data_IF_451198667559
#
_entry.id   IF_451198667559
#
_cell.length_a   1.000
_cell.length_b   1.000
_cell.length_c   1.000
_cell.angle_alpha   90.00
_cell.angle_beta   90.00
_cell.angle_gamma   90.00
#
_symmetry.space_group_name_H-M   'P 1'
#
loop_
_entity.id
_entity.type
_entity.pdbx_description
1 polymer ?
#
# COMPACT_ATOMS: atom_id res chain seq x y z
N UNK A 1 24.68 -5.64 30.29
CA UNK A 1 24.79 -6.58 29.42
C UNK A 1 23.58 -6.82 28.57
N UNK A 2 22.89 -6.11 27.94
CA UNK A 2 21.59 -6.33 27.05
C UNK A 2 22.46 -7.31 25.72
N UNK A 3 21.40 -8.08 25.63
CA UNK A 3 21.25 -9.34 24.68
C UNK A 3 19.97 -8.68 23.80
N UNK A 4 20.39 -7.87 22.83
CA UNK A 4 19.69 -7.31 21.86
C UNK A 4 19.32 -9.05 20.86
N UNK A 5 18.17 -9.43 21.14
CA UNK A 5 17.30 -11.20 20.44
C UNK A 5 16.95 -9.93 19.21
N UNK A 6 17.95 -9.86 17.97
CA UNK A 6 17.36 -9.49 16.75
C UNK A 6 17.27 -11.02 16.04
N UNK A 7 16.00 -11.43 15.91
CA UNK A 7 16.09 -12.44 15.12
C UNK A 7 16.48 -12.31 13.79
N UNK A 8 17.26 -12.91 13.09
CA UNK A 8 17.70 -12.66 12.16
C UNK A 8 16.60 -13.06 11.08
N UNK A 9 16.66 -12.46 10.00
CA UNK A 9 15.30 -12.82 9.17
C UNK A 9 16.27 -13.78 8.13
N UNK A 10 15.98 -15.13 8.50
CA UNK A 10 16.28 -16.06 7.80
C UNK A 10 15.74 -16.13 6.76
N UNK A 11 16.13 -15.74 5.60
CA UNK A 11 15.92 -15.69 4.45
C UNK A 11 15.85 -17.63 3.52
N UNK A 12 14.91 -17.87 4.27
CA UNK A 12 14.37 -19.37 3.24
C UNK A 12 15.23 -18.75 1.95
N UNK A 13 16.06 -19.62 1.59
CA UNK A 13 16.16 -19.81 0.38
C UNK A 13 15.24 -20.53 -0.51
N UNK A 14 14.40 -20.44 -0.72
CA UNK A 14 13.65 -21.12 -1.92
C UNK A 14 13.76 -21.48 -3.18
N UNK A 15 14.17 -22.13 -3.85
CA UNK A 15 14.50 -22.12 -5.12
C UNK A 15 13.36 -22.15 -6.06
N UNK A 16 12.17 -21.55 -5.40
CA UNK A 16 10.86 -21.54 -5.69
C UNK A 16 10.40 -20.02 -6.89
N UNK A 17 11.33 -18.95 -5.73
CA UNK A 17 11.11 -17.45 -6.56
C UNK A 17 12.48 -16.82 -7.29
N UNK A 18 11.63 -16.65 -8.55
CA UNK A 18 12.83 -15.88 -9.24
C UNK A 18 12.23 -14.06 -9.61
N UNK A 19 13.54 -13.78 -9.59
CA UNK A 19 13.13 -12.04 -9.52
C UNK A 19 14.19 -12.02 -11.30
N UNK A 20 12.95 -10.97 -12.04
CA UNK A 20 13.33 -10.15 -13.12
C UNK A 20 13.23 -8.97 -13.00
N UNK A 21 13.64 -8.31 -13.88
CA UNK A 21 13.73 -6.81 -14.36
C UNK A 21 12.75 -6.92 -15.40
N UNK A 22 11.76 -6.03 -15.68
CA UNK A 22 10.84 -5.94 -16.19
C UNK A 22 9.22 -4.87 -15.71
N UNK A 23 8.79 -4.25 -16.66
CA UNK A 23 7.14 -3.95 -16.82
C UNK A 23 6.47 -4.48 -16.67
N UNK A 24 5.09 -4.12 -16.06
CA UNK A 24 3.90 -5.25 -16.09
C UNK A 24 3.39 -5.20 -17.17
N UNK A 25 3.84 -4.39 -18.23
CA UNK A 25 3.31 -4.99 -19.97
C UNK A 25 4.48 -5.48 -20.64
N UNK A 26 5.02 -6.03 -20.20
CA UNK A 26 6.05 -7.14 -20.55
C UNK A 26 6.75 -7.65 -20.02
N UNK A 27 6.09 -9.04 -19.39
CA UNK A 27 6.29 -9.69 -18.80
C UNK A 27 7.09 -10.68 -18.89
N UNK A 28 8.53 -10.88 -18.92
CA UNK A 28 9.43 -12.00 -19.26
C UNK A 28 8.70 -13.60 -19.28
N UNK A 29 7.82 -14.42 -19.36
CA UNK A 29 7.53 -15.38 -19.38
C UNK A 29 6.72 -16.00 -20.76
N UNK A 30 6.11 -16.92 -21.08
CA UNK A 30 5.92 -18.14 -22.39
C UNK A 30 4.49 -17.33 -21.95
N UNK A 31 3.61 -17.31 -23.33
CA UNK A 31 2.27 -17.68 -23.09
C UNK A 31 1.36 -18.49 -22.85
N UNK A 32 0.52 -18.23 -21.85
CA UNK A 32 -0.30 -19.02 -21.28
C UNK A 32 0.08 -19.56 -20.12
N UNK A 33 1.65 -19.78 -19.52
CA UNK A 33 2.21 -20.61 -18.59
C UNK A 33 1.94 -19.58 -17.00
N UNK A 34 0.93 -18.98 -16.74
CA UNK A 34 0.62 -18.91 -15.00
C UNK A 34 -0.71 -18.77 -14.98
N UNK A 35 -1.24 -19.55 -13.70
CA UNK A 35 -1.99 -19.77 -13.25
C UNK A 35 -2.57 -18.43 -12.29
N UNK A 36 -2.25 -17.32 -11.92
CA UNK A 36 -2.05 -16.14 -10.98
C UNK A 36 -1.42 -14.82 -11.04
N UNK A 37 -1.53 -13.97 -11.55
CA UNK A 37 -0.64 -12.56 -11.56
C UNK A 37 -1.81 -12.07 -10.26
N UNK A 38 -0.35 -11.20 -9.83
CA UNK A 38 -1.01 -10.33 -8.87
C UNK A 38 -0.20 -8.77 -9.33
N UNK A 39 -1.11 -8.08 -8.30
CA UNK A 39 -0.46 -6.93 -8.63
C UNK A 39 -0.97 -6.35 -7.15
N UNK A 40 0.18 -6.10 -6.23
CA UNK A 40 0.24 -5.31 -4.73
C UNK A 40 0.44 -3.57 -4.76
N UNK A 41 0.00 -3.27 -4.23
CA UNK A 41 -0.19 -2.14 -4.46
C UNK A 41 1.06 -0.70 -5.34
N UNK A 42 0.49 -1.36 -6.75
CA UNK A 42 0.85 -1.13 -8.06
C UNK A 42 0.26 -0.72 -9.56
N UNK A 43 -0.70 -1.48 -9.63
CA UNK A 43 -1.70 -1.19 -10.54
C UNK A 43 -1.89 0.12 -11.05
N UNK A 44 -1.88 1.07 -10.29
CA UNK A 44 -1.97 2.75 -10.39
C UNK A 44 -0.75 3.46 -11.52
N UNK A 45 0.17 2.07 -11.38
CA UNK A 45 1.24 3.07 -12.23
C UNK A 45 1.31 2.36 -13.90
N UNK A 46 0.35 1.30 -14.36
CA UNK A 46 0.49 0.79 -15.34
C UNK A 46 -0.34 1.41 -16.49
N UNK A 47 0.18 1.46 -17.57
CA UNK A 47 -0.77 1.59 -18.83
C UNK A 47 -1.58 0.15 -19.00
N UNK A 48 -2.92 0.56 -18.82
CA UNK A 48 -3.67 -0.65 -18.66
C UNK A 48 -4.14 -1.33 -20.04
N UNK A 49 -4.21 -0.75 -21.05
CA UNK A 49 -4.56 -1.25 -22.15
C UNK A 49 -3.10 -2.40 -22.58
N UNK A 50 -1.84 -2.16 -22.58
CA UNK A 50 -0.67 -2.24 -22.72
C UNK A 50 -0.85 -3.68 -21.53
N UNK A 51 -0.98 -3.26 -20.27
CA UNK A 51 -1.53 -4.38 -19.34
C UNK A 51 -2.30 -5.70 -19.25
N UNK A 52 -3.56 -5.07 -19.64
CA UNK A 52 -4.32 -6.28 -19.80
C UNK A 52 -4.11 -7.19 -21.41
N UNK A 53 -4.04 -6.68 -22.00
CA UNK A 53 -2.95 -7.67 -23.61
C UNK A 53 -2.00 -8.48 -22.72
N UNK A 54 -1.01 -7.97 -22.02
CA UNK A 54 0.00 -8.63 -21.66
C UNK A 54 -0.34 -10.10 -20.41
N UNK A 55 -1.31 -9.66 -19.85
CA UNK A 55 -2.38 -10.58 -18.74
C UNK A 55 -2.85 -11.67 -19.29
N UNK A 56 -3.39 -11.15 -20.61
CA UNK A 56 -4.33 -11.86 -21.19
C UNK A 56 -2.97 -12.91 -22.42
N UNK A 57 -1.80 -12.83 -22.52
CA UNK A 57 -0.82 -13.51 -23.15
C UNK A 57 -0.41 -14.21 -22.29
N UNK A 58 -0.11 -13.99 -21.40
CA UNK A 58 1.05 -14.84 -20.26
C UNK A 58 -0.17 -15.59 -19.08
N UNK A 59 -1.37 -15.11 -18.40
CA UNK A 59 -2.56 -16.12 -18.20
C UNK A 59 -3.03 -17.47 -18.80
N UNK A 60 -2.71 -18.54 -17.95
CA UNK A 60 -3.58 -19.81 -18.98
C UNK A 60 -5.33 -19.15 -18.83
N UNK A 61 -6.50 -20.06 -19.51
CA UNK A 61 -7.38 -20.35 -19.85
C UNK A 61 -7.72 -20.50 -18.41
N UNK A 62 -8.83 -19.99 -17.79
CA UNK A 62 -9.31 -19.65 -16.39
C UNK A 62 -8.19 -19.39 -15.30
N UNK A 63 -6.98 -18.92 -15.61
CA UNK A 63 -6.03 -18.49 -14.57
C UNK A 63 -6.64 -16.77 -13.99
N UNK A 64 -6.30 -16.27 -12.83
CA UNK A 64 -6.52 -15.31 -12.25
C UNK A 64 -5.21 -13.96 -12.30
N UNK A 65 -6.26 -12.91 -12.37
CA UNK A 65 -5.66 -12.03 -12.16
C UNK A 65 -5.94 -11.26 -10.54
N UNK A 66 -5.38 -10.87 -9.58
CA UNK A 66 -5.41 -10.18 -8.58
C UNK A 66 -4.76 -8.70 -8.00
N UNK A 67 -5.62 -8.00 -8.25
CA UNK A 67 -4.83 -6.42 -8.29
C UNK A 67 -5.66 -5.89 -6.12
N UNK A 68 -4.72 -5.46 -5.88
CA UNK A 68 -5.01 -5.23 -4.73
C UNK A 68 -4.36 -4.20 -3.80
N UNK A 69 -4.48 -3.63 -3.06
CA UNK A 69 -3.96 -2.09 -2.11
C UNK A 69 -4.67 -2.06 -1.10
N UNK A 70 -3.96 -1.70 0.19
CA UNK A 70 -4.66 -1.08 1.40
C UNK A 70 -4.61 0.70 1.19
N UNK A 71 -5.81 1.45 1.59
CA UNK A 71 -6.25 2.72 1.44
C UNK A 71 -5.39 3.67 2.86
N UNK A 72 -6.10 4.30 2.77
CA UNK A 72 -5.47 5.32 3.82
C UNK A 72 -5.47 5.03 5.44
N UNK A 73 -4.98 5.16 6.41
CA UNK A 73 -4.70 4.54 7.61
C UNK A 73 -6.28 5.45 8.65
N UNK A 74 -6.49 4.47 9.52
CA UNK A 74 -7.44 5.19 10.35
C UNK A 74 -6.88 4.89 11.94
N UNK A 75 -6.23 5.96 12.64
CA UNK A 75 -6.24 5.48 13.96
C UNK A 75 -6.94 5.46 14.87
N UNK A 76 -6.63 4.46 16.21
CA UNK A 76 -7.36 4.00 17.14
C UNK A 76 -6.82 4.15 18.52
N UNK A 77 -6.60 5.21 19.20
CA UNK A 77 -6.16 5.06 20.67
C UNK A 77 -7.55 5.49 21.77
N UNK A 78 -7.80 4.77 22.71
CA UNK A 78 -8.57 4.65 23.52
C UNK A 78 -9.58 5.37 23.69
N UNK A 79 -9.69 6.99 24.18
CA UNK A 79 -11.00 7.65 23.45
C UNK A 79 -10.74 8.70 22.71
N UNK A 80 -9.36 8.61 22.06
CA UNK A 80 -8.67 9.75 21.53
C UNK A 80 -9.11 9.72 20.25
N UNK A 81 -9.25 8.84 19.17
CA UNK A 81 -9.50 8.01 17.99
C UNK A 81 -10.17 8.93 17.01
N UNK A 82 -11.32 9.69 17.07
CA UNK A 82 -11.92 10.99 16.54
C UNK A 82 -10.33 12.24 16.64
N UNK A 83 -10.07 12.62 17.16
CA UNK A 83 -8.73 13.44 17.30
C UNK A 83 -8.10 13.31 16.53
N UNK A 84 -7.27 11.86 17.15
CA UNK A 84 -5.89 11.72 16.26
C UNK A 84 -6.04 11.37 14.91
N UNK A 85 -7.05 11.02 14.11
CA UNK A 85 -7.76 11.06 13.03
C UNK A 85 -8.00 12.57 11.92
N UNK A 86 -8.59 13.20 12.76
CA UNK A 86 -8.66 14.97 12.63
C UNK A 86 -6.92 15.11 12.26
N UNK A 87 -6.70 15.23 13.14
CA UNK A 87 -4.59 15.66 13.15
C UNK A 87 -4.42 15.15 12.12
N UNK A 88 -4.88 13.64 11.69
CA UNK A 88 -3.56 13.04 10.39
C UNK A 88 -3.81 13.52 9.55
N UNK A 89 -5.94 13.65 9.06
CA UNK A 89 -6.41 14.14 8.03
C UNK A 89 -6.00 15.53 7.63
N UNK A 90 -5.76 16.44 8.84
CA UNK A 90 -5.05 17.62 8.87
C UNK A 90 -4.08 17.78 7.76
N UNK A 91 -2.90 16.89 8.51
CA UNK A 91 -1.70 16.68 7.96
C UNK A 91 -2.09 16.04 6.36
N UNK A 92 -2.20 15.09 6.27
CA UNK A 92 -2.59 14.34 4.87
C UNK A 92 -3.32 14.77 4.07
N UNK A 93 -4.44 15.77 3.81
CA UNK A 93 -5.14 16.41 2.60
C UNK A 93 -4.74 18.14 2.63
N UNK A 94 -4.41 18.52 4.00
CA UNK A 94 -4.47 20.50 4.09
C UNK A 94 -2.73 20.80 4.28
N UNK A 95 -1.91 19.75 4.67
CA UNK A 95 -0.78 20.03 4.58
C UNK A 95 0.28 20.27 3.48
N UNK A 96 1.83 20.88 3.59
CA UNK A 96 2.15 20.32 2.23
C UNK A 96 2.84 19.22 1.89
N UNK A 97 2.71 17.96 2.21
CA UNK A 97 2.50 16.71 2.00
C UNK A 97 1.31 16.90 0.34
N UNK A 98 0.24 17.54 0.61
CA UNK A 98 -0.49 17.80 -0.60
C UNK A 98 -0.40 17.60 -1.79
N UNK A 99 0.97 18.55 -2.24
CA UNK A 99 1.22 18.99 -3.55
C UNK A 99 2.74 17.79 -3.94
N UNK A 100 3.02 17.07 -2.94
CA UNK A 100 4.01 15.74 -2.77
C UNK A 100 3.19 14.89 -3.52
N UNK A 101 2.23 14.41 -3.54
CA UNK A 101 1.46 13.25 -4.19
C UNK A 101 1.47 13.10 -5.75
N UNK A 102 2.20 12.20 -6.30
CA UNK A 102 1.71 11.79 -7.80
C UNK A 102 1.61 11.47 -8.01
N UNK A 103 0.35 12.57 -9.61
CA UNK A 103 -1.03 12.39 -9.34
C UNK A 103 -1.95 11.33 -9.69
N UNK A 104 -1.56 9.99 -10.32
CA UNK A 104 -1.47 8.19 -10.60
C UNK A 104 -2.03 7.59 -8.71
N UNK A 105 -1.27 8.55 -7.56
CA UNK A 105 -2.12 7.82 -6.42
C UNK A 105 -3.09 8.21 -5.92
N UNK A 106 -4.15 9.23 -6.86
CA UNK A 106 -5.74 9.24 -6.42
C UNK A 106 -5.93 7.85 -6.43
N UNK A 107 -6.01 6.96 -7.20
CA UNK A 107 -6.56 5.58 -7.69
C UNK A 107 -6.47 4.91 -6.21
N UNK A 108 -5.78 4.65 -5.27
CA UNK A 108 -5.21 4.14 -4.17
C UNK A 108 -6.12 4.94 -3.00
N UNK A 109 -6.27 6.26 -3.59
CA UNK A 109 -7.68 7.58 -2.29
C UNK A 109 -9.18 7.12 -2.34
N UNK A 110 -9.19 7.06 -3.86
CA UNK A 110 -10.45 6.02 -4.29
C UNK A 110 -10.22 4.46 -3.77
N UNK A 111 -9.77 3.99 -3.41
CA UNK A 111 -9.31 2.09 -2.92
C UNK A 111 -9.70 1.75 -4.54
N UNK A 112 -8.95 1.98 -5.59
CA UNK A 112 -9.23 1.43 -6.38
C UNK A 112 -10.46 1.25 -7.70
N UNK A 113 -11.27 1.79 -6.86
CA UNK A 113 -13.09 1.81 -7.73
C UNK A 113 -13.08 1.76 -8.99
N UNK A 114 -11.50 2.97 -9.76
CA UNK A 114 -11.37 3.22 -11.37
C UNK A 114 -10.55 2.76 -11.70
N UNK A 115 -9.98 1.24 -10.98
CA UNK A 115 -9.31 0.40 -12.13
C UNK A 115 -10.05 -0.21 -13.52
N UNK A 116 -9.66 0.07 -14.29
CA UNK A 116 -10.53 -0.80 -15.35
C UNK A 116 -9.89 -2.75 -14.90
N UNK A 117 -11.05 -3.25 -15.19
CA UNK A 117 -10.55 -4.75 -15.59
C UNK A 117 -10.32 -5.53 -16.82
N UNK A 118 -9.89 -6.40 -16.85
CA UNK A 118 -9.47 -6.78 -18.38
C UNK A 118 -10.88 -7.75 -18.97
N UNK A 119 -11.11 -8.45 -17.96
CA UNK A 119 -12.27 -9.27 -17.91
C UNK A 119 -13.84 -8.71 -17.43
N UNK A 120 -14.98 -9.45 -17.86
CA UNK A 120 -16.16 -8.79 -17.47
C UNK A 120 -16.79 -9.36 -16.44
N UNK A 121 -16.07 -10.67 -15.95
CA UNK A 121 -15.99 -11.94 -14.46
C UNK A 121 -15.15 -11.10 -13.56
N UNK A 122 -15.61 -10.15 -13.30
CA UNK A 122 -14.41 -9.77 -12.03
C UNK A 122 -15.58 -9.78 -10.68
N UNK A 123 -14.56 -9.69 -9.34
CA UNK A 123 -15.53 -9.55 -8.20
C UNK A 123 -14.33 -8.52 -7.18
N UNK A 124 -15.09 -7.58 -6.61
CA UNK A 124 -14.23 -6.61 -5.48
C UNK A 124 -14.86 -7.34 -4.33
N UNK A 125 -13.59 -7.33 -3.82
CA UNK A 125 -13.40 -7.29 -2.02
C UNK A 125 -13.12 -6.18 -1.35
N UNK A 126 -13.54 -5.54 -0.44
CA UNK A 126 -13.50 -4.39 0.37
C UNK A 126 -13.60 -4.47 1.86
N UNK A 127 -13.98 -5.98 2.56
CA UNK A 127 -14.02 -6.60 3.80
C UNK A 127 -13.30 -6.60 5.09
N UNK A 128 -12.07 -6.81 3.93
CA UNK A 128 -10.86 -6.74 4.94
C UNK A 128 -10.07 -5.48 5.00
N UNK A 129 -8.94 -5.48 6.27
CA UNK A 129 -8.06 -4.55 6.66
C UNK A 129 -6.94 -5.38 7.25
N UNK A 130 -5.72 -4.43 6.63
CA UNK A 130 -4.92 -4.78 7.30
C UNK A 130 -4.81 -3.85 8.95
N UNK A 131 -4.49 -4.84 10.05
CA UNK A 131 -4.61 -4.04 11.28
C UNK A 131 -2.78 -4.34 12.19
N UNK A 132 -2.02 -3.21 12.75
CA UNK A 132 -0.84 -2.97 12.59
C UNK A 132 -0.57 -1.85 14.18
N UNK A 133 0.04 -2.36 15.08
CA UNK A 133 0.28 -1.75 16.41
C UNK A 133 1.71 -0.91 16.05
N UNK A 134 1.59 0.13 16.42
CA UNK A 134 2.85 1.20 16.46
C UNK A 134 3.22 1.64 18.11
N UNK A 135 4.30 1.79 18.20
CA UNK A 135 4.65 2.79 19.14
C UNK A 135 4.95 3.76 18.23
N UNK A 136 5.11 4.82 18.77
CA UNK A 136 3.78 6.37 18.06
C UNK A 136 5.45 6.85 17.43
N UNK A 137 6.71 6.75 18.22
CA UNK A 137 8.04 7.02 17.02
C UNK A 137 7.82 5.55 15.63
N UNK A 138 7.48 4.50 15.73
CA UNK A 138 7.24 3.73 14.58
C UNK A 138 6.19 4.30 13.84
N UNK A 139 4.89 4.65 14.32
CA UNK A 139 4.29 4.98 13.38
C UNK A 139 4.59 6.38 12.29
N UNK A 140 4.98 7.06 13.40
CA UNK A 140 6.18 8.39 12.40
C UNK A 140 7.03 7.72 11.69
N UNK A 141 7.98 6.45 11.63
CA UNK A 141 8.75 5.96 10.86
C UNK A 141 8.25 5.69 9.40
N UNK A 142 7.03 4.91 9.61
CA UNK A 142 6.18 4.45 8.59
C UNK A 142 5.59 5.49 7.64
N UNK A 143 5.15 6.52 8.05
CA UNK A 143 5.21 7.95 7.62
C UNK A 143 6.20 8.47 6.37
N UNK A 144 7.55 8.19 6.74
CA UNK A 144 8.64 8.84 6.41
C UNK A 144 9.01 8.36 5.36
N UNK A 145 8.31 6.64 5.13
CA UNK A 145 8.97 5.97 4.28
C UNK A 145 7.96 6.40 2.39
N UNK A 146 7.20 7.55 3.05
CA UNK A 146 6.21 7.77 1.98
C UNK A 146 6.25 8.35 0.81
N UNK A 147 6.61 8.41 -0.50
CA UNK A 147 7.07 9.06 -1.83
C UNK A 147 6.71 10.22 -1.64
N UNK A 148 5.50 10.46 -1.24
CA UNK A 148 4.87 12.22 -0.93
C UNK A 148 5.99 12.46 0.38
N UNK A 149 6.17 12.54 1.45
CA UNK A 149 7.50 12.58 2.05
C UNK A 149 8.20 12.65 1.78
N UNK A 150 9.11 11.65 0.93
CA UNK A 150 10.94 12.06 0.46
C UNK A 150 10.62 12.98 -0.55
N UNK A 151 9.56 13.55 -1.90
CA UNK A 151 8.90 14.36 -2.38
C UNK A 151 9.16 15.61 -2.01
N UNK A 152 8.62 16.20 -0.05
CA UNK A 152 8.52 17.16 0.44
C UNK A 152 9.91 17.24 0.50
N UNK A 153 10.81 16.17 1.73
CA UNK A 153 12.15 16.71 1.59
C UNK A 153 12.88 17.14 0.91
N UNK A 154 12.89 16.63 -0.49
CA UNK A 154 13.49 16.98 -1.92
C UNK A 154 13.34 18.84 -2.17
N UNK A 155 11.86 18.94 -2.07
CA UNK A 155 11.27 19.96 -2.13
C UNK A 155 11.85 21.31 -0.76
N UNK A 156 11.87 20.82 0.04
CA UNK A 156 12.00 21.46 1.45
C UNK A 156 13.30 21.11 2.02
N UNK A 157 14.46 21.13 1.89
CA UNK A 157 15.67 20.83 2.46
C UNK A 157 15.75 21.06 3.88
N UNK A 158 15.65 22.19 3.88
CA UNK A 158 15.68 22.75 5.61
C UNK A 158 14.51 23.02 6.67
N UNK A 159 13.51 22.23 6.41
CA UNK A 159 12.41 21.80 7.04
C UNK A 159 13.14 20.48 7.95
N UNK A 160 14.21 19.41 7.41
CA UNK A 160 15.12 18.72 8.21
C UNK A 160 14.12 17.77 9.48
N UNK A 161 12.76 17.85 8.95
CA UNK A 161 11.87 16.20 9.12
C UNK A 161 11.14 17.55 10.29
N UNK A 162 11.05 18.51 10.56
CA UNK A 162 10.03 18.88 11.41
C UNK A 162 8.46 18.83 11.21
N UNK A 163 8.12 18.90 10.08
CA UNK A 163 6.81 18.60 9.72
C UNK A 163 6.73 16.80 10.53
N UNK A 164 7.51 16.11 10.44
CA UNK A 164 6.84 14.82 10.90
C UNK A 164 6.94 15.06 12.15
N UNK A 165 8.06 16.04 13.04
CA UNK A 165 8.17 15.89 14.30
C UNK A 165 7.14 16.89 15.62
N UNK A 166 6.59 17.60 14.44
CA UNK A 166 4.98 18.36 14.65
C UNK A 166 4.11 17.35 14.66
N UNK A 167 3.85 16.64 13.50
CA UNK A 167 2.59 15.62 13.81
C UNK A 167 3.04 14.52 14.97
N UNK A 168 4.19 14.14 15.31
CA UNK A 168 4.58 13.09 16.17
C UNK A 168 3.59 14.17 17.49
N UNK A 169 4.12 14.84 17.70
CA UNK A 169 4.38 16.23 19.30
C UNK A 169 2.65 16.13 18.96
N UNK A 170 2.14 16.81 18.12
CA UNK A 170 0.25 16.85 18.15
C UNK A 170 0.07 15.27 18.01
N UNK A 171 0.07 14.28 18.12
CA UNK A 171 -0.79 13.02 18.31
C UNK A 171 -0.31 12.50 19.84
N UNK A 172 0.92 13.04 19.99
CA UNK A 172 1.27 12.34 21.73
C UNK A 172 0.33 13.52 22.19
N UNK A 173 0.28 14.72 22.27
CA UNK A 173 -0.62 15.49 22.97
C UNK A 173 -1.76 15.00 22.95
N UNK A 174 -2.59 15.07 21.81
CA UNK A 174 -4.10 13.98 21.60
C UNK A 174 -4.36 13.20 22.72
N UNK A 175 -3.18 12.05 22.98
CA UNK A 175 -3.40 10.67 23.76
C UNK A 175 -3.63 10.62 25.21
N UNK A 176 -2.96 12.04 25.25
CA UNK A 176 -2.94 12.70 26.96
C UNK A 176 -2.65 11.44 28.18
N UNK A 177 -1.29 11.42 27.43
CA UNK A 177 -0.84 10.21 28.48
C UNK A 177 0.38 10.41 29.16
N UNK A 178 0.70 10.19 30.11
CA UNK A 178 2.90 10.25 30.55
C UNK A 178 3.56 9.38 30.50
N UNK A 179 2.90 8.08 29.67
CA UNK A 179 3.60 7.37 29.23
C UNK A 179 4.81 7.77 28.09
N UNK A 180 6.28 7.63 28.31
CA UNK A 180 7.06 8.27 26.53
C UNK A 180 6.28 7.83 25.76
N UNK A 181 7.06 7.99 24.25
CA UNK A 181 6.33 8.04 22.95
C UNK A 181 6.43 6.66 22.57
N UNK A 182 7.72 5.80 23.56
CA UNK A 182 7.97 4.54 22.64
C UNK A 182 7.44 3.44 23.32
N UNK A 183 6.74 3.74 24.38
CA UNK A 183 5.30 2.85 24.70
C UNK A 183 4.16 3.18 24.59
N UNK A 184 3.86 4.09 23.60
CA UNK A 184 2.33 4.57 23.28
C UNK A 184 1.80 3.92 22.43
N UNK A 185 1.20 2.69 21.97
CA UNK A 185 0.98 2.32 20.71
C UNK A 185 -0.19 2.60 20.60
N UNK A 186 -0.43 2.96 19.02
CA UNK A 186 -1.06 3.43 18.45
C UNK A 186 -1.45 1.79 17.49
N UNK A 187 -3.26 2.07 17.84
CA UNK A 187 -3.80 0.82 16.16
C UNK A 187 -3.64 1.38 15.40
N UNK A 188 -3.36 1.06 13.96
CA UNK A 188 -3.53 1.50 12.84
C UNK A 188 -4.65 0.49 11.82
N UNK A 189 -5.84 0.81 11.34
CA UNK A 189 -6.59 -0.06 10.53
C UNK A 189 -6.33 0.50 8.80
N UNK A 190 -5.79 -0.13 7.81
CA UNK A 190 -6.04 -0.10 6.50
C UNK A 190 -7.03 -0.61 6.07
N UNK A 191 -7.82 -0.55 5.02
CA UNK A 191 -8.89 -1.15 4.23
C UNK A 191 -8.28 -1.35 3.35
N UNK A 192 -8.87 -2.76 2.81
CA UNK A 192 -8.36 -3.59 1.56
C UNK A 192 -9.15 -3.84 0.88
N UNK A 193 -8.13 -3.42 -0.60
CA UNK A 193 -9.31 -3.60 -1.33
C UNK A 193 -8.69 -5.08 -2.24
N UNK A 194 -9.01 -5.73 -2.87
CA UNK A 194 -9.20 -6.80 -3.66
C UNK A 194 -10.27 -6.63 -4.91
N UNK A 195 -9.28 -6.67 -6.22
CA UNK A 195 -10.05 -7.32 -7.36
C UNK A 195 -9.27 -8.18 -7.66
N UNK A 196 -10.57 -9.14 -8.27
CA UNK A 196 -10.33 -10.35 -8.69
C UNK A 196 -10.75 -10.78 -10.41
N UNK A 197 -10.26 -10.85 -11.29
CA UNK A 197 -10.87 -11.02 -12.69
C UNK A 197 -10.13 -12.20 -12.97
N UNK A 198 -10.88 -13.59 -13.51
CA UNK A 198 -10.63 -14.60 -14.33
C UNK A 198 -10.51 -14.64 -15.85
N UNK A 199 -9.67 -15.29 -16.16
CA UNK A 199 -9.69 -15.12 -17.96
C UNK A 199 -10.31 -16.14 -18.28
N UNK A 200 -11.25 -15.79 -18.95
CA UNK A 200 -12.42 -17.00 -19.57
C UNK A 200 -12.00 -18.02 -20.61
N UNK A 201 -12.77 -18.87 -20.43
CA UNK A 201 -12.22 -20.33 -21.68
C UNK A 201 -12.36 -19.66 -22.59
N UNK A 202 -11.19 -20.56 -23.30
CA UNK A 202 -11.17 -19.88 -24.96
C UNK A 202 -12.61 -21.04 -25.75
N UNK A 203 -13.18 -20.64 -25.89
CA UNK A 203 -14.53 -21.44 -26.97
C UNK A 203 -13.73 -21.92 -28.23
N UNK A 204 -13.43 -23.53 -28.23
CA UNK A 204 -13.07 -23.87 -29.09
C UNK A 204 -14.07 -23.72 -30.27
N UNK A 205 -14.21 -22.42 -31.36
CA UNK A 205 -15.13 -22.12 -32.42
C UNK A 205 -14.70 -23.82 -32.99
N UNK A 206 -15.30 -24.81 -33.00
CA UNK A 206 -15.54 -25.93 -34.17
C UNK A 206 -15.44 -25.37 -35.24
#
# INVERSE_FOLDING_TARGET
MLASLRLPWQQRKTNSVMFNTGGAEQIPLPDSSVDLITCGTSAHWFDFPKFHKEVDRVLRPLGCLAIYSYGINYLRYKDTTEELNRIFNEFYTHGPLRDCWHEKRWHVDDNYRNIPMPYKDYVRDDSMSIEMDYPLPGYIGYLSSWSAYREYCRRYPEDKGAMLQNLQQRLYEAMKTTKPPEEVIIHASYPVVLLMARKPHVEQTS
#
